data_IF_953770476207
#
_entry.id   IF_953770476207
#
_cell.length_a   1.000
_cell.length_b   1.000
_cell.length_c   1.000
_cell.angle_alpha   90.00
_cell.angle_beta   90.00
_cell.angle_gamma   90.00
#
_symmetry.space_group_name_H-M   'P 1'
#
loop_
_entity.id
_entity.type
_entity.pdbx_description
1 polymer ?
#
# COMPACT_ATOMS: atom_id res chain seq x y z
N UNK A 1 44.56 -25.11 15.01
CA UNK A 1 43.63 -24.79 14.12
C UNK A 1 42.42 -24.53 14.66
N UNK A 2 41.87 -23.64 14.52
CA UNK A 2 39.68 -23.55 15.13
C UNK A 2 39.33 -23.09 13.71
N UNK A 3 38.64 -23.79 12.63
CA UNK A 3 38.34 -23.70 11.46
C UNK A 3 37.07 -24.00 11.55
N UNK A 4 35.86 -23.97 12.62
CA UNK A 4 34.70 -24.29 12.70
C UNK A 4 33.91 -23.01 13.40
N UNK A 5 33.75 -21.76 12.67
CA UNK A 5 32.36 -21.12 12.82
C UNK A 5 31.95 -20.03 12.03
N UNK A 6 32.82 -19.29 11.27
CA UNK A 6 32.90 -18.53 10.26
C UNK A 6 31.11 -18.95 9.05
N UNK A 7 30.57 -20.39 8.69
CA UNK A 7 30.14 -20.68 7.65
C UNK A 7 28.56 -19.92 7.73
N UNK A 8 28.01 -20.11 9.41
CA UNK A 8 26.44 -19.55 9.22
C UNK A 8 26.25 -18.52 9.44
N UNK A 9 26.76 -17.55 10.28
CA UNK A 9 26.56 -16.12 10.25
C UNK A 9 26.29 -15.44 9.29
N UNK A 10 27.18 -15.59 7.93
CA UNK A 10 26.81 -15.32 6.93
C UNK A 10 25.96 -15.55 5.91
N UNK A 11 25.97 -16.90 5.94
CA UNK A 11 24.86 -17.29 4.91
C UNK A 11 23.32 -16.59 5.30
N UNK A 12 23.37 -16.72 7.03
CA UNK A 12 21.82 -16.25 7.68
C UNK A 12 21.87 -15.13 7.22
N UNK A 13 22.73 -14.46 7.59
CA UNK A 13 22.83 -12.76 6.78
C UNK A 13 22.51 -12.31 5.73
N UNK A 14 23.02 -13.13 4.93
CA UNK A 14 23.16 -12.68 3.13
C UNK A 14 21.03 -13.31 3.31
N UNK A 15 20.88 -14.11 3.96
CA UNK A 15 19.45 -14.89 3.74
C UNK A 15 18.10 -13.35 4.17
N UNK A 16 18.68 -13.15 5.15
CA UNK A 16 17.88 -12.28 5.88
C UNK A 16 17.99 -11.02 5.47
N UNK A 17 19.16 -10.22 4.75
CA UNK A 17 19.26 -8.95 3.62
C UNK A 17 18.27 -9.22 2.89
N UNK A 18 18.48 -10.64 1.45
CA UNK A 18 17.75 -10.83 0.64
C UNK A 18 15.88 -10.51 1.13
N UNK A 19 16.00 -11.34 2.54
CA UNK A 19 14.42 -10.90 2.58
C UNK A 19 14.05 -9.56 3.02
N UNK A 20 15.01 -9.13 3.60
CA UNK A 20 14.67 -7.41 3.43
C UNK A 20 14.10 -6.68 2.47
N UNK A 21 15.22 -6.99 1.22
CA UNK A 21 14.92 -6.01 0.26
C UNK A 21 13.50 -6.58 -0.63
N UNK A 22 13.16 -7.59 -0.09
CA UNK A 22 11.86 -8.25 -0.53
C UNK A 22 10.69 -7.49 -0.33
N UNK A 23 10.97 -7.54 1.36
CA UNK A 23 10.04 -6.37 1.95
C UNK A 23 9.58 -5.71 2.04
N UNK A 24 10.95 -4.63 1.55
CA UNK A 24 11.02 -3.20 1.16
C UNK A 24 10.27 -3.24 -0.32
N UNK A 25 10.73 -4.26 -1.54
CA UNK A 25 9.86 -4.28 -2.34
C UNK A 25 8.57 -4.61 -2.61
N UNK A 26 7.77 -5.32 -1.61
CA UNK A 26 6.53 -5.27 -1.32
C UNK A 26 6.12 -4.06 -1.03
N UNK A 27 6.49 -3.17 -0.44
CA UNK A 27 5.95 -2.38 0.24
C UNK A 27 5.60 -1.79 -0.60
N UNK A 28 6.65 -1.44 -1.12
CA UNK A 28 6.73 -0.32 -2.51
C UNK A 28 5.34 -0.47 -3.61
N UNK A 29 5.59 -1.64 -3.96
CA UNK A 29 4.43 -2.38 -4.70
C UNK A 29 2.50 -1.43 -4.12
N UNK A 30 2.55 -1.84 -2.55
CA UNK A 30 1.58 -0.99 -2.20
C UNK A 30 1.15 -0.05 -2.10
N UNK A 31 2.14 0.81 -1.60
CA UNK A 31 2.22 2.08 -2.14
C UNK A 31 1.91 2.55 -3.29
N UNK A 32 2.57 1.83 -4.49
CA UNK A 32 2.11 2.22 -6.14
C UNK A 32 0.28 2.02 -6.11
N UNK A 33 -0.02 0.57 -6.05
CA UNK A 33 -1.12 0.27 -5.84
C UNK A 33 -2.02 1.31 -4.87
N UNK A 34 -2.07 1.56 -4.23
CA UNK A 34 -2.75 2.88 -3.10
C UNK A 34 -2.72 4.23 -4.39
N UNK A 35 -1.68 4.35 -4.57
CA UNK A 35 -1.75 5.60 -6.19
C UNK A 35 -2.37 5.75 -7.08
N UNK A 36 -2.49 3.84 -7.51
CA UNK A 36 -3.27 3.78 -8.68
C UNK A 36 -4.80 3.89 -8.12
N UNK A 37 -5.35 3.79 -7.29
CA UNK A 37 -6.73 3.76 -6.91
C UNK A 37 -7.13 5.31 -6.48
N UNK A 38 -6.14 6.16 -6.36
CA UNK A 38 -6.17 7.32 -6.04
C UNK A 38 -6.49 8.21 -6.80
N UNK A 39 -5.98 7.69 -7.80
CA UNK A 39 -5.77 8.10 -9.44
C UNK A 39 -7.39 7.83 -10.18
N UNK A 40 -8.21 6.50 -9.87
CA UNK A 40 -8.96 6.28 -10.28
C UNK A 40 -10.36 6.58 -9.55
N UNK A 41 -10.07 6.44 -8.50
CA UNK A 41 -11.00 7.69 -7.52
C UNK A 41 -11.22 9.36 -7.85
N UNK A 42 -10.19 9.90 -8.05
CA UNK A 42 -10.40 11.10 -9.15
C UNK A 42 -10.59 11.34 -10.10
N UNK A 43 -10.50 10.70 -11.02
CA UNK A 43 -11.28 10.11 -12.45
C UNK A 43 -12.88 10.04 -12.21
N UNK A 44 -12.90 9.12 -11.63
CA UNK A 44 -14.71 8.95 -11.12
C UNK A 44 -15.37 10.09 -10.49
N UNK A 45 -14.74 10.79 -9.30
CA UNK A 45 -15.16 12.01 -8.83
C UNK A 45 -15.35 13.33 -10.04
N UNK A 46 -14.45 13.51 -10.76
CA UNK A 46 -14.56 14.29 -12.06
C UNK A 46 -15.47 13.68 -13.11
N UNK A 47 -15.93 12.68 -13.42
CA UNK A 47 -17.00 12.11 -14.31
C UNK A 47 -18.21 12.21 -13.67
N UNK A 48 -18.55 12.13 -11.90
CA UNK A 48 -19.45 12.68 -11.36
C UNK A 48 -19.85 14.11 -11.22
N UNK A 49 -18.65 14.46 -11.21
CA UNK A 49 -18.98 16.27 -11.43
C UNK A 49 -19.97 16.44 -12.99
N UNK A 50 -19.50 16.13 -14.01
CA UNK A 50 -20.25 16.32 -15.11
C UNK A 50 -21.96 15.42 -15.14
N UNK A 51 -21.83 14.29 -14.26
CA UNK A 51 -22.96 13.55 -13.76
C UNK A 51 -23.96 14.42 -13.72
N UNK A 52 -23.37 15.37 -12.49
CA UNK A 52 -24.78 16.57 -11.54
C UNK A 52 -24.86 17.51 -12.36
N UNK A 53 -23.53 17.92 -13.45
CA UNK A 53 -23.99 18.98 -14.16
C UNK A 53 -25.20 19.14 -15.22
N UNK A 54 -25.04 17.83 -15.97
CA UNK A 54 -26.08 17.37 -16.90
C UNK A 54 -27.28 16.98 -16.33
N UNK A 55 -27.61 15.91 -15.70
CA UNK A 55 -28.58 15.47 -15.07
C UNK A 55 -29.14 16.05 -13.56
N UNK A 56 -30.17 16.55 -13.37
CA UNK A 56 -30.90 17.00 -12.52
C UNK A 56 -32.50 16.37 -12.06
N UNK A 57 -32.31 16.61 -10.90
CA UNK A 57 -33.57 16.08 -10.14
C UNK A 57 -33.41 14.52 -9.35
N UNK A 58 -34.61 14.37 -8.34
CA UNK A 58 -34.57 13.01 -7.30
C UNK A 58 -33.63 12.00 -7.57
N UNK A 59 -33.72 11.35 -9.26
CA UNK A 59 -32.99 10.51 -9.35
C UNK A 59 -31.09 11.06 -9.41
N UNK A 60 -30.52 11.73 -9.62
CA UNK A 60 -29.50 12.34 -9.70
C UNK A 60 -29.26 12.58 -8.43
N UNK A 61 -29.99 13.48 -7.71
CA UNK A 61 -29.44 12.98 -6.22
C UNK A 61 -29.26 11.92 -5.07
N UNK A 62 -30.24 10.90 -5.58
CA UNK A 62 -30.05 9.78 -5.05
C UNK A 62 -28.69 8.92 -5.24
N UNK A 63 -28.28 9.19 -6.73
CA UNK A 63 -27.36 8.33 -7.27
C UNK A 63 -26.10 9.24 -7.09
N UNK A 64 -26.07 10.37 -6.77
CA UNK A 64 -25.15 11.39 -5.73
C UNK A 64 -24.65 10.74 -4.71
N UNK A 65 -25.75 10.34 -3.48
CA UNK A 65 -25.68 10.13 -2.14
C UNK A 65 -25.16 8.27 -2.19
N UNK A 66 -25.56 7.78 -3.16
CA UNK A 66 -24.63 6.41 -3.30
C UNK A 66 -23.14 6.22 -4.25
N UNK A 67 -22.92 7.22 -4.78
CA UNK A 67 -21.67 7.64 -5.15
C UNK A 67 -20.53 8.04 -4.05
N UNK A 68 -21.44 9.08 -3.08
CA UNK A 68 -20.31 9.17 -2.02
C UNK A 68 -20.15 7.96 -1.10
N UNK A 69 -20.78 7.27 -0.80
CA UNK A 69 -21.20 5.84 -0.04
C UNK A 69 -19.71 4.83 -0.61
N UNK A 70 -19.24 4.94 -2.08
CA UNK A 70 -18.33 4.78 -3.12
C UNK A 70 -17.18 4.99 -2.58
N UNK A 71 -17.64 6.42 -2.77
CA UNK A 71 -16.08 7.03 -2.51
C UNK A 71 -15.85 6.70 -1.32
N UNK A 72 -16.37 6.93 -0.39
CA UNK A 72 -15.56 6.66 1.13
C UNK A 72 -15.08 5.24 1.30
N UNK A 73 -15.83 4.22 0.95
CA UNK A 73 -15.15 3.09 0.87
C UNK A 73 -14.11 2.72 -0.19
N UNK A 74 -13.18 3.38 -1.46
CA UNK A 74 -12.11 3.52 -2.28
C UNK A 74 -11.09 4.18 -0.85
N UNK A 75 -11.82 5.85 -0.57
CA UNK A 75 -10.66 5.76 0.63
C UNK A 75 -10.14 4.78 1.28
N UNK A 76 -11.09 4.46 2.14
CA UNK A 76 -10.61 3.57 3.89
C UNK A 76 -9.61 2.28 2.79
N UNK A 77 -10.03 1.73 1.45
CA UNK A 77 -9.23 1.01 1.15
C UNK A 77 -7.89 1.43 0.43
N UNK A 78 -7.57 2.63 0.02
CA UNK A 78 -6.36 3.51 -0.29
C UNK A 78 -5.76 3.80 1.62
N UNK A 79 -6.05 3.70 2.27
CA UNK A 79 -5.65 3.51 3.56
C UNK A 79 -5.35 2.27 4.12
N UNK A 80 -5.84 1.31 4.12
CA UNK A 80 -5.67 -0.07 4.29
C UNK A 80 -3.63 -0.41 3.80
N UNK A 81 -4.15 -0.20 2.19
CA UNK A 81 -3.17 -0.17 1.38
C UNK A 81 -1.57 0.24 1.41
N UNK A 82 -1.97 1.72 2.58
CA UNK A 82 -1.10 2.60 2.56
C UNK A 82 -0.56 1.99 4.20
N UNK A 83 -1.32 1.80 5.17
CA UNK A 83 -0.95 0.74 6.43
C UNK A 83 -0.33 -0.35 6.01
N UNK A 84 -0.69 -1.53 5.06
CA UNK A 84 0.18 -2.70 5.14
C UNK A 84 1.43 -2.28 4.36
N UNK A 85 1.70 -1.34 3.84
CA UNK A 85 2.84 -0.54 3.17
C UNK A 85 3.70 -0.36 4.48
N UNK A 86 3.57 0.30 5.20
CA UNK A 86 4.09 0.90 6.36
C UNK A 86 4.41 0.08 7.63
N UNK A 87 3.52 -1.22 7.80
CA UNK A 87 3.53 -2.10 8.14
C UNK A 87 5.12 -3.21 7.79
N UNK A 88 5.21 -3.00 6.28
CA UNK A 88 6.01 -3.66 5.67
C UNK A 88 7.41 -3.24 6.17
N UNK A 89 7.29 -2.36 6.01
CA UNK A 89 8.56 -1.44 5.80
C UNK A 89 8.92 -0.98 7.56
N UNK A 90 8.00 -1.37 8.29
CA UNK A 90 8.67 -1.85 9.95
C UNK A 90 9.12 -3.04 9.95
N UNK A 91 8.76 -4.00 9.48
CA UNK A 91 9.14 -5.14 9.78
C UNK A 91 10.31 -5.22 8.96
N UNK A 92 10.77 -4.70 7.73
CA UNK A 92 12.36 -4.53 7.17
C UNK A 92 13.28 -3.54 8.10
N UNK A 93 13.06 -2.83 8.90
CA UNK A 93 13.07 -2.02 9.88
C UNK A 93 14.12 -2.87 10.83
N UNK A 94 13.49 -3.37 11.51
CA UNK A 94 13.31 -4.47 12.90
C UNK A 94 14.61 -5.40 12.35
N UNK A 95 14.59 -6.08 11.63
CA UNK A 95 14.96 -7.25 10.68
C UNK A 95 16.43 -6.41 10.58
N UNK A 96 16.63 -4.83 9.88
CA UNK A 96 18.34 -4.95 9.93
C UNK A 96 18.58 -4.22 11.46
N UNK A 97 17.95 -3.68 12.33
CA UNK A 97 17.94 -3.67 14.06
C UNK A 97 19.03 -4.75 14.14
N UNK A 98 17.96 -6.34 14.01
CA UNK A 98 18.29 -7.47 14.49
C UNK A 98 19.50 -7.82 13.78
N UNK A 99 20.06 -7.66 12.39
CA UNK A 99 21.14 -8.11 12.17
C UNK A 99 22.62 -7.16 11.69
N UNK A 100 22.09 -5.86 12.69
CA UNK A 100 23.25 -4.90 13.25
C UNK A 100 23.87 -4.75 14.61
N UNK A 101 22.84 -5.47 14.89
CA UNK A 101 23.73 -6.03 16.61
C UNK A 101 24.16 -7.41 16.52
#
# INVERSE_FOLDING_TARGET
>A
MDLGNHYNASVMNSRIKVNVEEIEAMAKQYKDMASKVNSVLSSLNSTMNEVKENWKGKSSTAFESKYEGWKNNGTKYINELDRIADELKRKAENFRQADGM
#
